data_IF_600102880605
#
_entry.id   IF_600102880605
#
_cell.length_a   1.000
_cell.length_b   1.000
_cell.length_c   1.000
_cell.angle_alpha   90.00
_cell.angle_beta   90.00
_cell.angle_gamma   90.00
#
_symmetry.space_group_name_H-M   'P 1'
#
loop_
_entity.id
_entity.type
_entity.pdbx_description
1 polymer ?
#
# COMPACT_ATOMS: atom_id res chain seq x y z
N UNK A 1 -15.67 -11.50 5.95
CA UNK A 1 -16.95 -10.68 4.90
C UNK A 1 -16.90 -11.25 3.74
N UNK A 2 -18.50 -11.68 3.28
CA UNK A 2 -18.93 -12.12 2.22
C UNK A 2 -18.64 -10.97 1.39
N UNK A 3 -17.64 -11.44 0.16
CA UNK A 3 -17.39 -10.95 -1.19
C UNK A 3 -17.68 -9.36 -1.46
N UNK A 4 -19.73 -9.83 -1.86
CA UNK A 4 -20.64 -9.10 -2.87
C UNK A 4 -21.01 -7.91 -1.61
N UNK A 5 -20.88 -8.45 -0.11
CA UNK A 5 -21.24 -7.23 1.55
C UNK A 5 -19.71 -5.97 0.86
N UNK A 6 -18.14 -6.95 0.72
CA UNK A 6 -17.62 -6.42 0.52
C UNK A 6 -17.65 -5.21 -0.64
N UNK A 7 -18.07 -5.61 -2.09
CA UNK A 7 -17.59 -4.59 -2.69
C UNK A 7 -18.88 -3.70 -2.73
N UNK A 8 -20.30 -3.81 -2.33
CA UNK A 8 -21.23 -3.17 -2.05
C UNK A 8 -20.94 -1.76 -0.99
N UNK A 9 -19.84 -2.52 0.15
CA UNK A 9 -19.49 -1.31 1.12
C UNK A 9 -18.44 -0.09 0.33
N UNK A 10 -17.50 -0.79 -0.25
CA UNK A 10 -16.32 -0.37 -1.21
C UNK A 10 -16.80 0.59 -2.15
N UNK A 11 -17.70 0.52 -2.87
CA UNK A 11 -18.81 1.08 -4.04
C UNK A 11 -19.38 2.28 -3.28
N UNK A 12 -20.06 2.24 -1.97
CA UNK A 12 -20.69 3.46 -1.60
C UNK A 12 -19.61 4.35 -1.18
N UNK A 13 -18.07 3.56 0.02
CA UNK A 13 -17.19 4.17 0.22
C UNK A 13 -16.27 4.96 -1.05
N UNK A 14 -16.56 4.80 -2.50
CA UNK A 14 -15.86 5.23 -3.71
C UNK A 14 -17.03 6.79 -3.87
N UNK A 15 -18.24 6.35 -3.85
CA UNK A 15 -18.73 7.78 -4.25
C UNK A 15 -18.72 8.57 -2.99
N UNK A 16 -18.33 8.76 -1.65
CA UNK A 16 -18.48 9.13 -0.85
C UNK A 16 -16.87 9.98 -0.52
N UNK A 17 -15.84 9.08 -0.88
CA UNK A 17 -14.27 9.39 -0.69
C UNK A 17 -13.77 9.34 -1.67
N UNK A 18 -13.97 10.56 -2.97
CA UNK A 18 -12.76 10.75 -3.99
C UNK A 18 -11.31 10.62 -2.98
N UNK A 19 -10.53 9.78 -3.78
CA UNK A 19 -9.04 9.87 -3.34
C UNK A 19 -8.09 10.54 -4.49
N UNK A 20 -7.36 11.20 -3.66
CA UNK A 20 -6.19 12.17 -5.04
C UNK A 20 -5.03 12.44 -3.99
N UNK A 21 -4.78 13.74 -4.70
CA UNK A 21 -3.76 14.39 -4.01
C UNK A 21 -2.21 13.59 -4.47
N UNK A 22 -1.09 14.49 -4.19
CA UNK A 22 0.35 13.54 -4.76
C UNK A 22 0.75 12.63 -3.76
N UNK A 23 1.26 11.53 -4.24
CA UNK A 23 2.58 11.21 -3.11
C UNK A 23 3.01 11.82 -2.58
N UNK A 24 2.84 11.92 -1.33
CA UNK A 24 3.95 12.54 -0.22
C UNK A 24 5.56 12.85 -1.08
N UNK A 25 6.08 13.65 -0.51
CA UNK A 25 7.96 13.74 -0.93
C UNK A 25 8.72 12.53 -0.04
N UNK A 26 8.08 11.91 0.57
CA UNK A 26 9.08 10.85 1.80
C UNK A 26 8.77 9.87 0.57
N UNK A 27 7.64 9.50 0.76
CA UNK A 27 7.33 8.17 0.10
C UNK A 27 7.60 8.85 -1.98
N UNK A 28 8.00 9.57 -2.49
CA UNK A 28 8.56 9.69 -4.10
C UNK A 28 9.67 9.76 -3.17
N UNK A 29 10.66 10.43 -2.70
CA UNK A 29 12.06 9.76 -2.58
C UNK A 29 12.17 8.35 -2.17
N UNK A 30 11.64 7.73 -1.50
CA UNK A 30 11.75 5.87 -1.19
C UNK A 30 11.83 5.85 -3.00
N UNK A 31 10.64 6.06 -3.35
CA UNK A 31 10.30 5.25 -4.55
C UNK A 31 11.14 5.52 -5.77
N UNK A 32 12.09 6.59 -5.53
CA UNK A 32 12.33 6.90 -6.90
C UNK A 32 14.25 6.09 -6.41
N UNK A 33 14.30 6.05 -5.36
CA UNK A 33 15.70 5.43 -4.81
C UNK A 33 15.38 3.86 -5.00
N UNK A 34 14.33 3.12 -4.71
CA UNK A 34 14.07 1.99 -4.94
C UNK A 34 13.18 1.67 -6.36
N UNK A 35 12.97 2.34 -7.14
CA UNK A 35 11.98 1.46 -8.26
C UNK A 35 12.22 2.76 -9.21
N UNK A 36 13.13 2.90 -9.21
CA UNK A 36 13.43 4.20 -10.45
C UNK A 36 14.10 3.11 -11.50
N UNK A 37 13.69 2.85 -12.66
CA UNK A 37 14.26 2.45 -13.65
C UNK A 37 13.95 1.13 -14.17
N UNK A 38 12.70 1.09 -12.84
CA UNK A 38 12.05 -0.31 -12.99
C UNK A 38 11.70 -0.69 -13.98
N UNK A 39 11.22 -2.10 -14.71
CA UNK A 39 10.67 -2.29 -15.88
C UNK A 39 10.08 -3.47 -15.65
N UNK A 40 8.74 -4.16 -16.35
CA UNK A 40 8.01 -5.15 -16.85
C UNK A 40 6.53 -4.93 -16.26
N UNK A 41 5.97 -5.99 -15.76
CA UNK A 41 4.18 -5.98 -15.72
C UNK A 41 4.11 -5.82 -14.35
N UNK A 42 3.44 -3.77 -14.18
CA UNK A 42 3.10 -3.62 -12.63
C UNK A 42 1.63 -4.01 -12.41
N UNK A 43 0.94 -4.38 -11.73
CA UNK A 43 0.00 -4.18 -10.88
C UNK A 43 -0.21 -3.56 -9.65
N UNK A 44 -1.14 -2.54 -9.43
CA UNK A 44 -1.62 -1.99 -8.86
C UNK A 44 -2.94 -2.50 -8.20
N UNK A 45 -3.48 -3.48 -6.65
CA UNK A 45 -3.68 -3.58 -6.08
C UNK A 45 -4.75 -2.69 -4.81
N UNK A 46 -6.07 -2.10 -5.22
CA UNK A 46 -6.17 -1.42 -4.52
C UNK A 46 -6.34 0.28 -4.91
N UNK A 47 -6.13 -0.01 -5.73
CA UNK A 47 -5.77 1.11 -6.65
C UNK A 47 -6.37 2.38 -6.62
N UNK A 48 -7.48 2.48 -6.29
CA UNK A 48 -8.85 3.62 -5.95
C UNK A 48 -8.60 4.42 -6.88
N UNK A 49 -8.55 6.20 -6.47
CA UNK A 49 -8.87 6.59 -7.83
C UNK A 49 -7.67 6.75 -8.61
N UNK A 50 -6.42 6.07 -8.62
CA UNK A 50 -5.06 5.88 -9.10
C UNK A 50 -4.19 6.88 -8.86
N UNK A 51 -4.18 7.14 -7.33
CA UNK A 51 -2.95 7.85 -6.98
C UNK A 51 -1.71 7.61 -7.32
N UNK A 52 -1.19 6.46 -6.73
CA UNK A 52 0.01 6.13 -6.97
C UNK A 52 0.35 5.21 -8.72
N UNK A 53 -0.39 5.02 -9.25
CA UNK A 53 -0.77 4.70 -10.32
C UNK A 53 -0.06 5.62 -11.29
N UNK A 54 -0.38 6.93 -11.62
CA UNK A 54 0.38 8.27 -12.21
C UNK A 54 1.85 8.91 -11.92
N UNK A 55 2.24 8.45 -10.63
CA UNK A 55 3.49 8.53 -9.93
C UNK A 55 4.56 7.29 -10.65
N UNK A 56 3.89 6.26 -10.27
CA UNK A 56 4.37 4.90 -10.89
C UNK A 56 4.89 5.34 -12.39
N UNK A 57 3.89 5.40 -13.11
CA UNK A 57 3.96 5.76 -14.69
C UNK A 57 5.39 6.67 -14.60
N UNK A 58 5.25 7.49 -13.77
CA UNK A 58 6.63 8.69 -14.25
C UNK A 58 8.09 8.25 -13.99
N UNK A 59 7.77 7.20 -12.78
CA UNK A 59 9.30 6.40 -12.48
C UNK A 59 9.85 5.18 -13.07
N UNK A 60 8.90 4.58 -13.58
CA UNK A 60 9.47 3.54 -14.41
C UNK A 60 9.14 3.35 -15.78
N UNK A 61 10.01 2.41 -16.23
CA UNK A 61 10.57 2.62 -17.18
C UNK A 61 9.83 1.26 -18.63
N UNK A 62 9.14 1.85 -19.68
CA UNK A 62 8.69 0.34 -20.21
C UNK A 62 8.08 -0.29 -19.75
N UNK A 63 7.16 -0.39 -18.61
CA UNK A 63 6.24 -1.10 -17.50
C UNK A 63 5.08 -0.50 -18.10
N UNK A 64 4.23 -1.72 -18.27
CA UNK A 64 2.92 -2.31 -18.59
C UNK A 64 2.07 -2.30 -17.03
N UNK A 65 1.39 -0.62 -16.34
CA UNK A 65 0.79 -1.12 -15.31
C UNK A 65 -0.58 -1.38 -15.51
N UNK A 66 -1.45 -2.14 -14.85
CA UNK A 66 -2.56 -2.77 -14.24
C UNK A 66 -3.30 -2.13 -13.12
N UNK A 67 -4.22 -1.76 -13.27
CA UNK A 67 -4.79 -1.33 -12.21
C UNK A 67 -6.05 -2.33 -11.67
N UNK A 68 -6.15 -3.15 -10.10
CA UNK A 68 -7.25 -3.69 -10.00
C UNK A 68 -7.81 -2.83 -8.56
N UNK A 69 -9.01 -3.13 -8.35
CA UNK A 69 -10.16 -2.57 -7.09
C UNK A 69 -11.01 -3.35 -7.35
N UNK A 70 -11.92 -3.44 -6.25
CA UNK A 70 -13.45 -3.89 -5.85
C UNK A 70 -14.38 -3.27 -6.25
N UNK A 71 -14.49 -1.95 -5.97
CA UNK A 71 -14.76 -0.91 -6.86
C UNK A 71 -14.76 -0.62 -8.27
N UNK A 72 -15.99 -0.82 -9.21
CA UNK A 72 -15.93 -0.60 -10.40
C UNK A 72 -16.04 0.91 -10.65
N UNK A 73 -16.49 2.03 -10.05
CA UNK A 73 -16.65 3.12 -9.72
C UNK A 73 -14.75 3.67 -9.61
N UNK A 74 -14.03 2.86 -9.01
CA UNK A 74 -12.62 3.50 -8.73
C UNK A 74 -11.75 2.92 -10.22
N UNK A 75 -12.17 1.79 -10.29
CA UNK A 75 -11.57 1.30 -12.12
C UNK A 75 -12.13 2.34 -13.34
N UNK A 76 -13.18 2.67 -13.26
CA UNK A 76 -13.97 3.21 -14.63
C UNK A 76 -12.87 4.99 -14.26
N UNK A 77 -12.35 5.02 -12.96
CA UNK A 77 -12.42 6.75 -12.57
C UNK A 77 -10.56 6.37 -13.30
N UNK A 78 -9.77 5.48 -13.42
CA UNK A 78 -8.35 5.17 -13.40
C UNK A 78 -8.70 4.67 -15.28
N UNK A 79 -9.78 4.00 -15.42
CA UNK A 79 -9.83 4.21 -17.12
C UNK A 79 -10.02 5.58 -17.78
N UNK A 80 -10.91 6.55 -17.46
CA UNK A 80 -10.92 7.77 -17.55
C UNK A 80 -9.33 8.39 -17.64
N UNK A 81 -8.59 7.99 -17.14
CA UNK A 81 -7.59 8.96 -16.93
C UNK A 81 -6.20 7.92 -18.05
N UNK A 82 -6.75 7.16 -19.06
CA UNK A 82 -5.73 6.73 -19.72
C UNK A 82 -5.19 5.89 -19.01
N UNK A 83 -5.28 4.56 -17.89
CA UNK A 83 -4.75 3.80 -17.82
C UNK A 83 -5.46 2.33 -17.58
N UNK A 84 -5.46 1.41 -17.90
CA UNK A 84 -5.52 -0.01 -17.86
C UNK A 84 -6.16 -0.34 -16.49
N UNK A 85 -7.14 -1.13 -16.67
CA UNK A 85 -7.82 -1.24 -14.78
C UNK A 85 -8.69 -2.27 -15.21
N UNK A 86 -9.51 -3.56 -14.18
CA UNK A 86 -10.24 -4.29 -13.97
C UNK A 86 -10.57 -4.53 -12.51
N UNK A 87 -11.53 -5.00 -12.82
CA UNK A 87 -12.57 -5.08 -11.28
C UNK A 87 -12.06 -6.45 -10.55
N UNK A 88 -11.75 -6.39 -9.40
CA UNK A 88 -10.86 -7.56 -8.74
C UNK A 88 -10.74 -7.50 -7.25
N UNK A 89 -11.13 -9.22 -6.59
CA UNK A 89 -10.74 -8.66 -5.33
C UNK A 89 -9.34 -9.25 -5.02
N UNK A 90 -8.90 -8.46 -3.95
CA UNK A 90 -7.37 -8.73 -3.49
C UNK A 90 -6.99 -10.17 -2.98
N UNK A 91 -7.96 -10.65 -2.32
CA UNK A 91 -8.41 -12.82 -2.01
C UNK A 91 -8.42 -12.99 -3.18
N UNK A 92 -8.88 -12.77 -4.50
CA UNK A 92 -9.25 -13.82 -5.53
C UNK A 92 -8.49 -12.74 -6.88
N UNK A 93 -7.54 -12.48 -7.44
CA UNK A 93 -6.90 -11.84 -8.26
C UNK A 93 -7.72 -12.36 -9.49
N UNK A 94 -8.25 -11.84 -10.82
CA UNK A 94 -8.75 -12.61 -11.49
C UNK A 94 -7.19 -12.37 -13.16
N UNK A 95 -6.03 -12.40 -12.48
CA UNK A 95 -4.66 -12.58 -13.07
C UNK A 95 -4.20 -14.31 -13.37
N UNK A 96 -3.17 -14.04 -14.17
CA UNK A 96 -2.69 -15.64 -14.41
C UNK A 96 -1.37 -16.13 -13.49
N UNK A 97 -1.51 -17.23 -12.68
CA UNK A 97 0.16 -17.17 -12.16
C UNK A 97 1.10 -16.72 -13.09
N UNK A 98 2.04 -16.19 -12.11
CA UNK A 98 3.54 -15.45 -12.42
C UNK A 98 3.43 -15.00 -13.78
N UNK A 99 2.28 -13.58 -13.52
CA UNK A 99 2.19 -12.76 -15.20
C UNK A 99 2.09 -11.61 -14.68
N UNK A 100 2.85 -11.24 -13.58
CA UNK A 100 3.24 -9.61 -13.28
C UNK A 100 4.68 -9.92 -12.25
N UNK A 101 5.55 -8.75 -12.86
CA UNK A 101 6.80 -8.72 -12.56
C UNK A 101 7.17 -8.00 -10.95
N UNK A 102 5.65 -6.72 -10.74
CA UNK A 102 5.34 -6.00 -9.18
C UNK A 102 4.51 -6.07 -9.10
N UNK A 103 3.87 -6.24 -7.76
CA UNK A 103 2.53 -6.12 -7.41
C UNK A 103 2.94 -4.82 -6.58
N UNK A 104 1.97 -3.96 -6.41
CA UNK A 104 2.00 -2.96 -5.61
C UNK A 104 0.62 -2.97 -5.07
N UNK A 105 0.87 -3.42 -3.60
CA UNK A 105 -0.44 -2.71 -2.27
C UNK A 105 -0.29 -2.10 -1.33
N UNK A 106 -1.04 -0.54 -1.75
CA UNK A 106 -0.91 0.63 -1.04
C UNK A 106 -1.94 0.90 -0.19
N UNK A 107 -1.70 0.45 1.02
CA UNK A 107 -2.24 1.09 2.44
C UNK A 107 -4.06 0.40 1.30
N UNK A 108 -4.14 -1.47 1.68
CA UNK A 108 -4.88 -2.60 1.05
C UNK A 108 -5.09 -3.25 2.22
N UNK A 109 -3.64 -4.08 3.31
CA UNK A 109 -4.05 -4.99 3.86
C UNK A 109 -4.57 -4.62 5.08
N UNK A 110 -5.09 -3.21 5.55
CA UNK A 110 -5.73 -2.85 6.82
C UNK A 110 -7.23 -2.56 5.98
N UNK A 111 -7.32 -3.25 5.52
CA UNK A 111 -8.75 -3.08 4.63
C UNK A 111 -9.38 -4.18 4.43
N UNK A 112 -8.48 -5.84 4.13
CA UNK A 112 -8.80 -6.66 4.03
C UNK A 112 -9.24 -7.57 5.59
N UNK A 113 -9.92 -8.99 5.50
CA UNK A 113 -10.64 -9.57 6.41
C UNK A 113 -9.32 -10.90 6.80
N UNK A 114 -9.05 -11.39 5.44
CA UNK A 114 -7.81 -12.15 5.34
C UNK A 114 -6.32 -12.00 4.37
N UNK A 115 -5.61 -10.94 5.51
CA UNK A 115 -4.42 -10.42 5.09
C UNK A 115 -3.57 -11.72 4.49
N UNK A 116 -3.18 -13.16 4.86
CA UNK A 116 -2.77 -14.24 4.49
C UNK A 116 -3.09 -14.42 3.15
N UNK A 117 -4.20 -14.67 2.93
CA UNK A 117 -4.89 -14.79 1.55
C UNK A 117 -4.83 -14.11 0.31
N UNK A 118 -4.22 -12.39 0.74
CA UNK A 118 -4.19 -11.62 0.02
C UNK A 118 -3.01 -12.05 -0.43
N UNK A 119 -1.85 -11.87 0.27
CA UNK A 119 -0.05 -12.22 0.35
C UNK A 119 -0.17 -13.33 -0.55
N UNK A 120 -1.03 -14.21 -0.63
CA UNK A 120 -0.87 -15.50 -1.20
C UNK A 120 -1.34 -15.02 -2.36
N UNK A 121 -1.96 -14.71 -3.18
CA UNK A 121 -2.77 -14.43 -4.26
C UNK A 121 -1.21 -13.46 -4.82
N UNK A 122 -1.19 -12.29 -3.72
CA UNK A 122 0.24 -11.56 -4.56
C UNK A 122 1.35 -12.30 -4.59
N UNK A 123 1.96 -13.06 -4.14
CA UNK A 123 2.58 -14.39 -4.13
C UNK A 123 2.60 -15.40 -5.87
N UNK A 124 1.27 -15.58 -5.90
CA UNK A 124 0.92 -16.35 -7.02
C UNK A 124 0.48 -16.13 -8.03
N UNK A 125 0.38 -14.40 -8.18
CA UNK A 125 0.33 -13.73 -9.83
C UNK A 125 1.72 -13.44 -10.09
N UNK A 126 2.70 -13.06 -8.75
CA UNK A 126 4.06 -12.59 -9.45
C UNK A 126 5.25 -13.46 -9.89
N UNK A 127 5.58 -12.89 -11.43
CA UNK A 127 6.92 -13.76 -11.81
C UNK A 127 8.09 -14.11 -11.08
N UNK A 128 8.51 -15.38 -11.23
CA UNK A 128 9.86 -15.66 -10.36
C UNK A 128 10.63 -14.29 -9.92
N UNK A 129 11.43 -14.09 -9.34
CA UNK A 129 12.28 -13.19 -8.77
C UNK A 129 11.34 -11.76 -8.59
N UNK A 130 10.01 -11.85 -9.46
CA UNK A 130 9.17 -10.88 -8.92
C UNK A 130 9.21 -9.93 -7.70
N UNK A 131 8.91 -8.70 -7.59
CA UNK A 131 8.20 -8.34 -6.42
C UNK A 131 7.28 -7.66 -5.51
N UNK A 132 7.23 -7.48 -4.54
CA UNK A 132 5.84 -7.09 -3.91
C UNK A 132 6.29 -5.85 -3.04
N UNK A 133 5.75 -4.39 -3.49
CA UNK A 133 5.67 -3.95 -2.62
C UNK A 133 4.49 -3.24 -1.75
N UNK A 134 4.72 -3.04 -0.70
CA UNK A 134 3.56 -2.96 0.68
C UNK A 134 3.84 -2.04 1.36
N UNK A 135 2.45 -0.79 1.76
CA UNK A 135 2.57 0.04 2.51
C UNK A 135 1.42 0.22 3.36
N UNK A 136 1.57 -0.59 4.43
CA UNK A 136 0.33 -0.55 5.47
C UNK A 136 0.68 0.92 6.64
N UNK A 137 -0.11 1.56 7.19
CA UNK A 137 -0.01 1.78 8.39
C UNK A 137 0.37 1.18 9.85
N UNK A 138 0.64 1.85 10.38
CA UNK A 138 1.50 0.82 11.76
C UNK A 138 0.76 1.05 12.93
N UNK A 139 -0.09 0.23 13.36
CA UNK A 139 -1.68 0.63 14.27
C UNK A 139 -1.24 1.11 15.50
N UNK A 140 -0.31 0.55 16.06
CA UNK A 140 0.41 1.10 17.94
C UNK A 140 1.20 3.13 17.52
N UNK A 141 1.70 3.41 16.23
CA UNK A 141 2.68 4.86 15.82
C UNK A 141 1.35 4.92 15.19
N UNK A 142 0.27 4.72 14.62
CA UNK A 142 -0.73 5.27 13.72
C UNK A 142 -1.92 5.99 14.73
N UNK A 143 -2.50 5.51 15.78
CA UNK A 143 -2.81 5.83 16.65
C UNK A 143 -2.72 7.38 17.56
N UNK A 144 -0.89 6.79 18.19
CA UNK A 144 -0.51 8.23 18.58
C UNK A 144 -0.15 9.39 17.58
N UNK A 145 0.14 9.41 16.30
CA UNK A 145 -0.30 10.24 15.46
C UNK A 145 -1.52 10.85 15.25
N UNK A 146 -2.47 10.14 15.47
CA UNK A 146 -4.04 10.51 15.46
C UNK A 146 -4.21 11.57 16.09
N UNK A 147 -3.59 10.76 17.67
CA UNK A 147 -3.84 11.55 19.09
C UNK A 147 -3.84 12.87 18.82
N UNK A 148 -1.75 12.86 18.36
CA UNK A 148 -1.83 14.54 18.33
C UNK A 148 -2.18 15.05 17.51
N UNK A 149 -2.51 14.88 15.92
CA UNK A 149 -3.24 15.89 14.92
C UNK A 149 -4.39 15.94 15.62
N UNK A 150 -5.05 15.33 16.23
CA UNK A 150 -6.43 16.00 16.91
C UNK A 150 -6.04 16.87 17.86
N UNK A 151 -5.72 16.85 18.97
CA UNK A 151 -5.11 17.81 19.59
C UNK A 151 -4.36 19.01 19.31
N UNK A 152 -3.64 18.91 17.81
CA UNK A 152 -2.94 20.25 17.64
C UNK A 152 -3.86 21.00 16.47
N UNK A 153 -4.93 20.52 15.78
CA UNK A 153 -5.57 20.60 14.30
C UNK A 153 -7.26 20.78 14.97
N UNK A 154 -7.46 20.60 16.65
CA UNK A 154 -9.16 20.34 16.94
C UNK A 154 -9.53 19.57 16.16
N UNK A 155 -9.52 18.60 15.55
CA UNK A 155 -10.38 17.76 14.19
C UNK A 155 -10.96 16.49 14.78
N UNK A 156 -11.87 17.29 15.95
CA UNK A 156 -12.40 15.82 17.04
C UNK A 156 -13.12 14.61 16.50
N UNK A 157 -13.40 14.92 15.13
CA UNK A 157 -14.26 13.73 14.32
C UNK A 157 -13.49 13.08 13.68
N UNK A 158 -11.65 13.37 13.43
CA UNK A 158 -10.40 12.29 13.37
C UNK A 158 -10.58 11.56 14.03
N UNK A 159 -11.00 10.95 15.28
CA UNK A 159 -10.65 10.00 16.50
C UNK A 159 -11.23 8.46 15.82
N UNK A 160 -12.37 8.91 14.84
CA UNK A 160 -12.74 7.11 14.34
C UNK A 160 -11.70 6.79 13.59
N UNK A 161 -10.88 5.80 13.44
CA UNK A 161 -10.39 4.92 12.94
C UNK A 161 -11.43 4.95 11.47
N UNK A 162 -10.29 4.91 10.16
CA UNK A 162 -11.71 4.73 9.37
C UNK A 162 -12.24 3.14 9.28
N UNK A 163 -13.99 3.40 8.76
CA UNK A 163 -14.47 2.52 9.14
C UNK A 163 -14.15 0.96 8.20
N UNK A 164 -13.64 0.99 7.23
CA UNK A 164 -12.91 0.36 6.45
C UNK A 164 -11.83 -0.71 6.82
N UNK A 165 -11.28 -0.06 8.37
CA UNK A 165 -9.77 -0.45 9.01
C UNK A 165 -10.58 -1.95 9.39
N UNK A 166 -10.40 -3.14 8.78
CA UNK A 166 -10.27 -4.81 9.87
C UNK A 166 -9.09 -4.95 10.26
N UNK A 167 -7.64 -4.96 9.56
CA UNK A 167 -6.53 -5.56 9.93
C UNK A 167 -5.78 -4.49 10.40
N UNK A 168 -5.29 -4.77 11.87
CA UNK A 168 -4.43 -3.69 12.87
C UNK A 168 -3.03 -4.73 12.47
N UNK A 169 -2.47 -4.49 11.66
CA UNK A 169 -0.77 -5.08 11.41
C UNK A 169 0.01 -3.91 12.51
N UNK A 170 1.06 -4.53 13.13
CA UNK A 170 2.39 -3.55 13.50
C UNK A 170 3.29 -4.36 12.64
N UNK A 171 4.25 -3.87 12.54
CA UNK A 171 5.83 -4.18 12.33
C UNK A 171 6.10 -5.93 12.23
N UNK A 172 6.25 -6.05 13.89
CA UNK A 172 6.50 -8.12 14.03
C UNK A 172 5.67 -8.69 13.02
N UNK A 173 3.88 -8.17 13.06
CA UNK A 173 2.90 -9.02 12.60
C UNK A 173 3.15 -9.02 11.01
N UNK A 174 3.36 -7.86 10.19
CA UNK A 174 3.52 -7.51 8.92
C UNK A 174 4.90 -8.59 8.67
N UNK A 175 6.16 -8.29 8.99
CA UNK A 175 6.92 -9.36 8.90
C UNK A 175 6.63 -10.78 9.32
N UNK A 176 5.85 -11.52 10.18
CA UNK A 176 5.76 -13.25 10.37
C UNK A 176 4.92 -13.22 8.98
N UNK A 177 4.12 -12.39 8.58
CA UNK A 177 2.70 -12.31 7.26
C UNK A 177 3.91 -12.86 6.06
N UNK A 178 4.69 -11.71 6.05
CA UNK A 178 5.40 -11.44 4.81
C UNK A 178 6.77 -12.98 4.15
N UNK A 179 7.28 -12.65 5.52
CA UNK A 179 8.38 -14.35 5.99
C UNK A 179 7.90 -15.93 5.89
N UNK A 180 6.56 -15.78 5.70
CA UNK A 180 5.78 -16.94 5.39
C UNK A 180 5.63 -17.14 3.56
N UNK A 181 5.47 -16.09 2.76
CA UNK A 181 5.69 -16.14 1.52
C UNK A 181 6.75 -15.80 0.56
N UNK A 182 7.24 -14.89 1.20
CA UNK A 182 8.47 -14.65 0.33
C UNK A 182 9.99 -14.48 0.97
N UNK A 183 11.33 -14.86 0.22
CA UNK A 183 12.21 -15.77 0.42
C UNK A 183 12.95 -14.31 1.47
N UNK A 184 12.73 -13.20 1.07
CA UNK A 184 13.13 -11.75 1.00
C UNK A 184 11.99 -11.01 1.17
N UNK A 185 12.36 -10.05 2.68
CA UNK A 185 11.48 -9.30 3.34
C UNK A 185 12.09 -8.08 4.31
N UNK A 186 12.77 -6.82 3.04
CA UNK A 186 12.92 -5.52 3.67
C UNK A 186 11.95 -5.10 4.12
N UNK A 187 11.97 -4.54 5.65
CA UNK A 187 10.67 -3.53 5.69
C UNK A 187 11.47 -2.24 5.92
N UNK A 188 11.10 -1.20 6.22
CA UNK A 188 11.68 0.67 6.20
C UNK A 188 10.23 1.49 6.86
N UNK A 189 10.32 2.15 7.66
CA UNK A 189 9.57 3.12 8.16
C UNK A 189 9.49 4.07 7.17
N UNK A 190 8.46 4.48 7.48
CA UNK A 190 8.20 6.00 6.34
C UNK A 190 8.36 7.19 6.80
N UNK A 191 7.43 7.88 7.77
CA UNK A 191 7.54 8.49 8.65
C UNK A 191 7.65 8.88 9.99
N UNK A 192 8.31 9.66 10.84
CA UNK A 192 8.23 9.85 12.44
C UNK A 192 8.30 10.88 12.81
N UNK A 193 7.22 10.99 13.25
CA UNK A 193 6.68 12.66 13.89
C UNK A 193 8.05 13.55 14.53
N UNK A 194 8.05 14.92 13.54
CA UNK A 194 9.37 15.75 14.36
C UNK A 194 10.66 15.19 13.45
N UNK A 195 10.52 14.94 12.19
CA UNK A 195 11.90 14.17 11.62
C UNK A 195 12.19 15.55 10.66
N UNK A 196 11.49 16.36 10.02
CA UNK A 196 11.86 17.28 9.78
C UNK A 196 12.54 18.55 9.81
N UNK A 197 12.62 18.83 11.38
CA UNK A 197 13.27 19.40 11.91
C UNK A 197 14.94 18.98 12.02
N UNK A 198 15.08 17.85 12.11
CA UNK A 198 16.75 17.32 12.28
C UNK A 198 16.91 16.24 11.42
N UNK A 199 17.70 16.36 10.45
CA UNK A 199 18.66 16.10 9.23
C UNK A 199 19.11 14.79 9.90
N UNK A 200 19.88 14.98 11.14
CA UNK A 200 20.20 13.41 11.21
C UNK A 200 19.39 12.47 11.92
N UNK A 201 18.35 12.36 11.79
CA UNK A 201 17.01 11.63 11.79
C UNK A 201 17.13 10.43 10.79
N UNK A 202 17.60 11.40 9.58
CA UNK A 202 16.95 10.99 8.37
C UNK A 202 18.08 9.65 7.92
N UNK A 203 19.44 10.33 8.30
CA UNK A 203 20.91 9.09 8.00
C UNK A 203 19.99 8.06 9.44
N UNK A 204 19.57 7.91 10.49
CA UNK A 204 19.67 7.27 11.54
C UNK A 204 18.38 5.88 11.35
N UNK A 205 17.52 6.06 10.37
CA UNK A 205 16.81 5.73 9.85
C UNK A 205 16.96 4.51 9.12
N UNK A 206 17.53 4.64 8.22
CA UNK A 206 18.07 3.67 7.12
C UNK A 206 19.00 2.78 7.63
N UNK A 207 19.38 2.47 8.75
CA UNK A 207 20.71 1.71 9.22
C UNK A 207 20.40 0.70 10.32
N UNK A 208 18.58 1.22 10.98
CA UNK A 208 18.66 0.27 12.38
C UNK A 208 16.80 -0.10 12.81
N UNK A 209 16.76 -1.48 12.56
CA UNK A 209 15.47 -1.92 13.17
C UNK A 209 15.26 -0.99 13.98
N UNK A 210 15.66 -0.60 15.36
CA UNK A 210 15.34 0.19 16.19
C UNK A 210 14.12 1.23 16.66
N UNK A 211 13.60 1.75 15.46
CA UNK A 211 13.23 2.72 15.54
C UNK A 211 11.55 2.61 14.61
N UNK A 212 11.61 1.70 14.09
CA UNK A 212 10.55 0.67 13.20
C UNK A 212 8.97 1.15 14.23
N UNK A 213 9.21 1.13 15.47
CA UNK A 213 7.85 1.44 16.41
C UNK A 213 7.21 2.70 16.34
N UNK A 214 8.02 3.79 15.82
CA UNK A 214 7.92 4.55 16.19
C UNK A 214 7.68 5.75 14.65
N UNK A 215 7.25 4.80 13.63
CA UNK A 215 6.84 5.01 12.10
C UNK A 215 5.38 5.26 12.08
N UNK A 216 4.66 5.54 11.60
CA UNK A 216 3.48 6.08 10.89
C UNK A 216 3.39 4.73 10.03
N UNK A 217 3.32 4.60 9.40
CA UNK A 217 3.52 3.63 8.07
C UNK A 217 4.98 2.54 8.13
N UNK A 218 4.76 1.45 7.80
CA UNK A 218 5.46 0.72 7.09
C UNK A 218 5.20 0.50 5.56
N UNK A 219 6.81 0.55 4.85
CA UNK A 219 6.91 -0.06 3.70
C UNK A 219 7.93 -1.43 3.14
N UNK A 220 7.21 -2.37 2.74
CA UNK A 220 7.95 -3.46 3.04
C UNK A 220 8.12 -3.42 1.28
N UNK A 221 9.51 -4.28 1.23
CA UNK A 221 9.89 -4.82 -0.22
C UNK A 221 9.82 -6.27 -0.19
N UNK A 222 9.54 -7.07 -0.72
CA UNK A 222 9.27 -8.81 -0.90
C UNK A 222 9.51 -9.43 -1.87
N UNK A 223 10.52 -10.05 -1.78
CA UNK A 223 11.24 -10.82 -3.34
C UNK A 223 10.58 -11.98 -3.29
N UNK A 224 10.17 -12.85 -3.97
CA UNK A 224 9.51 -13.81 -4.93
C UNK A 224 11.02 -14.64 -5.45
N UNK A 225 11.04 -15.90 -4.75
CA UNK A 225 11.89 -16.55 -5.39
C UNK A 225 12.21 -16.89 -6.74
#
# INVERSE_FOLDING_TARGET
MNIDRAKSKFEHYAETHPMGGPVSDFEREFYQKYLQGLKGNIVDIGCGDGKYISYFHQITENAGIYACDISLKRVQRVKAHGYAGFVGSAETLPLRNQSVDWVFLMQVLEHVSNPECVIAECERVLAPQGCCLILVPNYPAKRIYDWINMVRHQKWHKWLDDPTHCTKLNHLQLHRLLSNHFSRVDIYPTFIYGEGRLRFIQEWKTRRRSVMWAAHKLLAVCRRQ
#
